data_IF_365559353275
#
_entry.id   IF_365559353275
#
_cell.length_a   1.000
_cell.length_b   1.000
_cell.length_c   1.000
_cell.angle_alpha   90.00
_cell.angle_beta   90.00
_cell.angle_gamma   90.00
#
_symmetry.space_group_name_H-M   'P 1'
#
loop_
_entity.id
_entity.type
_entity.pdbx_description
1 polymer ?
#
# COMPACT_ATOMS: atom_id res chain seq x y z
N UNK A 1 9.95 -9.90 22.84
CA UNK A 1 9.16 -9.04 21.71
C UNK A 1 9.11 -7.76 21.80
N UNK A 2 9.46 -7.32 22.94
CA UNK A 2 9.49 -5.62 23.64
C UNK A 2 9.59 -4.46 22.53
N UNK A 3 10.22 -4.82 21.32
CA UNK A 3 10.05 -4.07 20.27
C UNK A 3 8.97 -3.76 19.51
N UNK A 4 8.42 -4.95 19.33
CA UNK A 4 7.08 -5.51 18.67
C UNK A 4 5.92 -4.77 19.30
N UNK A 5 5.73 -5.25 20.52
CA UNK A 5 5.40 -4.72 21.47
C UNK A 5 4.85 -2.99 21.47
N UNK A 6 5.86 -2.56 21.78
CA UNK A 6 5.65 -0.94 21.79
C UNK A 6 5.29 -0.54 20.30
N UNK A 7 6.18 -1.33 19.24
CA UNK A 7 5.53 -0.35 18.06
C UNK A 7 4.08 -1.05 17.48
N UNK A 8 3.38 -1.96 17.91
CA UNK A 8 2.09 -2.36 17.96
C UNK A 8 1.35 -1.46 18.86
N UNK A 9 1.44 -1.12 20.01
CA UNK A 9 0.77 -0.08 21.02
C UNK A 9 0.80 1.16 20.48
N UNK A 10 2.07 2.02 19.98
CA UNK A 10 2.30 3.11 19.55
C UNK A 10 2.64 3.78 18.24
N UNK A 11 2.84 2.61 17.53
CA UNK A 11 3.40 3.37 15.88
C UNK A 11 2.57 2.67 15.11
N UNK A 12 2.27 1.51 15.19
CA UNK A 12 1.39 0.65 13.99
C UNK A 12 -0.16 1.39 13.94
N UNK A 13 -0.22 1.69 12.52
CA UNK A 13 -1.22 2.14 12.09
C UNK A 13 -2.61 1.31 12.62
N UNK A 14 -3.71 2.15 13.08
CA UNK A 14 -4.38 1.81 13.61
C UNK A 14 -6.16 2.69 13.25
N UNK A 15 -7.31 1.96 13.24
CA UNK A 15 -8.24 2.68 13.08
C UNK A 15 -9.24 3.20 14.61
N UNK A 16 -9.99 3.89 14.49
CA UNK A 16 -11.02 4.20 15.80
C UNK A 16 -12.02 4.00 15.42
N UNK A 17 -12.89 3.05 15.83
CA UNK A 17 -14.34 2.49 15.92
C UNK A 17 -14.91 2.32 16.71
N UNK A 18 -16.04 3.28 17.38
CA UNK A 18 -16.82 3.25 18.37
C UNK A 18 -15.66 2.93 19.68
N UNK A 19 -14.81 4.08 19.68
CA UNK A 19 -13.98 4.15 21.25
C UNK A 19 -12.93 3.35 20.98
N UNK A 20 -12.83 1.99 20.35
CA UNK A 20 -11.90 0.85 20.25
C UNK A 20 -10.81 1.22 19.20
N UNK A 21 -9.49 0.89 19.57
CA UNK A 21 -8.44 0.76 18.91
C UNK A 21 -8.41 -0.63 17.87
N UNK A 22 -8.58 -0.69 16.81
CA UNK A 22 -8.15 -1.64 15.78
C UNK A 22 -7.26 -1.32 14.76
N UNK A 23 -5.88 -2.62 15.19
CA UNK A 23 -4.94 -2.78 14.30
C UNK A 23 -4.50 -3.32 12.86
N UNK A 24 -4.32 -3.58 12.04
CA UNK A 24 -3.85 -4.25 11.02
C UNK A 24 -3.27 -5.53 10.90
N UNK A 25 -2.39 -6.03 12.15
CA UNK A 25 -2.08 -6.88 12.12
C UNK A 25 -1.65 -7.19 13.82
N UNK A 26 -2.29 -8.17 14.74
CA UNK A 26 -1.69 -8.40 16.06
C UNK A 26 -0.82 -9.23 16.08
N UNK A 27 0.46 -8.95 16.64
CA UNK A 27 1.53 -9.44 17.13
C UNK A 27 1.34 -11.16 17.23
N UNK A 28 0.06 -11.59 18.24
CA UNK A 28 -0.19 -13.16 18.05
C UNK A 28 -0.11 -13.72 16.62
N UNK A 29 -0.42 -13.09 16.08
CA UNK A 29 -0.64 -13.64 14.75
C UNK A 29 0.65 -14.02 13.86
N UNK A 30 1.47 -12.72 14.21
CA UNK A 30 2.98 -12.91 13.61
C UNK A 30 3.45 -13.98 14.21
N UNK A 31 3.45 -14.13 15.65
CA UNK A 31 4.41 -15.23 16.61
C UNK A 31 3.68 -16.44 16.22
N UNK A 32 2.36 -16.92 15.79
CA UNK A 32 2.00 -18.41 15.17
C UNK A 32 2.59 -18.27 13.52
N UNK A 33 2.60 -17.50 12.80
CA UNK A 33 3.04 -17.31 11.67
C UNK A 33 4.70 -17.76 11.53
N UNK A 34 5.14 -17.53 12.67
CA UNK A 34 6.68 -16.90 12.85
C UNK A 34 7.12 -18.70 13.21
N UNK A 35 6.39 -19.01 14.10
CA UNK A 35 6.97 -20.24 14.94
C UNK A 35 6.51 -21.69 14.34
N UNK A 36 5.49 -21.17 13.50
CA UNK A 36 5.15 -22.16 12.11
C UNK A 36 5.79 -22.49 11.13
N UNK A 37 6.79 -21.48 10.84
CA UNK A 37 7.74 -21.23 10.14
C UNK A 37 7.11 -20.89 8.85
N UNK A 38 5.91 -20.27 8.53
CA UNK A 38 5.34 -20.02 7.49
C UNK A 38 5.44 -18.71 6.93
N UNK A 39 6.41 -17.59 8.03
CA UNK A 39 6.92 -16.31 7.90
C UNK A 39 8.45 -16.71 7.48
N UNK A 40 8.89 -17.10 6.06
CA UNK A 40 10.63 -17.10 5.86
C UNK A 40 11.45 -15.73 5.57
N UNK A 41 11.95 -15.37 6.83
CA UNK A 41 12.60 -13.60 6.52
C UNK A 41 13.76 -13.84 5.34
N UNK A 42 13.43 -13.03 4.18
CA UNK A 42 14.46 -12.88 3.33
C UNK A 42 15.99 -12.46 3.68
N UNK A 43 16.80 -12.29 4.64
CA UNK A 43 17.76 -12.90 5.44
C UNK A 43 17.46 -13.26 6.54
N UNK A 44 18.55 -14.28 7.17
CA UNK A 44 18.39 -14.93 8.53
C UNK A 44 19.51 -13.85 9.52
N UNK A 45 19.35 -14.43 10.43
CA UNK A 45 19.70 -13.50 11.80
C UNK A 45 21.23 -13.58 12.25
N UNK A 46 21.94 -14.17 11.42
CA UNK A 46 23.73 -13.96 11.81
C UNK A 46 24.19 -12.98 10.64
N UNK A 47 23.27 -13.42 9.92
CA UNK A 47 23.73 -12.14 8.27
C UNK A 47 23.22 -10.90 8.63
N UNK A 48 22.36 -10.91 9.63
CA UNK A 48 22.17 -9.08 10.04
C UNK A 48 22.38 -9.14 11.47
N UNK A 49 23.25 -9.61 12.04
CA UNK A 49 23.73 -9.26 13.38
C UNK A 49 25.29 -8.69 13.09
N UNK A 50 26.01 -9.82 12.18
CA UNK A 50 27.00 -9.22 11.63
C UNK A 50 27.47 -8.05 10.95
N UNK A 51 26.39 -7.53 10.08
CA UNK A 51 26.31 -6.55 9.36
C UNK A 51 25.51 -5.37 9.86
N UNK A 52 24.63 -5.25 11.01
CA UNK A 52 23.92 -4.00 11.05
C UNK A 52 24.73 -3.52 12.52
N UNK A 53 25.26 -2.38 12.65
CA UNK A 53 25.62 -1.32 14.15
C UNK A 53 24.44 -0.95 14.51
N UNK A 54 23.97 -1.59 15.89
CA UNK A 54 23.17 -1.31 16.50
C UNK A 54 23.34 -1.43 18.14
N UNK A 55 23.27 -0.64 18.86
CA UNK A 55 23.26 -0.55 20.10
C UNK A 55 22.11 -1.01 21.60
N UNK A 56 21.15 -1.21 20.67
CA UNK A 56 19.78 -2.00 21.35
C UNK A 56 19.86 -3.19 21.27
N UNK A 57 18.94 -3.96 21.57
CA UNK A 57 19.09 -5.68 21.33
C UNK A 57 19.21 -5.81 19.51
N UNK A 58 19.57 -6.67 19.05
CA UNK A 58 19.33 -6.78 17.34
C UNK A 58 18.76 -7.88 17.55
N UNK A 59 18.57 -8.73 17.90
CA UNK A 59 17.43 -9.83 17.81
C UNK A 59 16.14 -9.16 17.60
N UNK A 60 16.16 -8.22 18.83
CA UNK A 60 14.47 -7.67 18.91
C UNK A 60 14.39 -7.00 17.57
N UNK A 61 15.17 -5.98 17.20
CA UNK A 61 15.26 -5.31 15.87
C UNK A 61 15.08 -5.78 14.95
N UNK A 62 15.67 -7.42 14.96
CA UNK A 62 15.44 -8.08 13.67
C UNK A 62 14.10 -8.70 13.37
N UNK A 63 13.71 -8.92 14.75
CA UNK A 63 12.37 -9.66 14.40
C UNK A 63 11.03 -8.31 14.57
N UNK A 64 11.33 -7.02 14.94
CA UNK A 64 10.73 -5.95 14.59
C UNK A 64 10.68 -5.47 13.15
N UNK A 65 12.20 -5.55 12.38
CA UNK A 65 12.07 -5.52 10.59
C UNK A 65 11.23 -6.80 9.63
N UNK A 66 11.31 -7.73 10.62
CA UNK A 66 10.68 -8.98 10.10
C UNK A 66 8.57 -8.36 10.36
N UNK A 67 8.62 -8.30 11.32
CA UNK A 67 7.18 -7.55 12.00
C UNK A 67 6.70 -6.82 10.94
N UNK A 68 7.19 -5.59 10.85
CA UNK A 68 6.86 -4.18 10.01
C UNK A 68 6.70 -4.52 8.73
N UNK A 69 7.46 -5.43 7.99
CA UNK A 69 7.50 -5.84 6.75
C UNK A 69 6.28 -6.76 6.48
N UNK A 70 5.74 -7.65 7.27
CA UNK A 70 4.91 -8.73 7.36
C UNK A 70 3.43 -8.10 7.76
N UNK A 71 3.52 -6.81 8.33
CA UNK A 71 2.48 -6.10 8.72
C UNK A 71 2.18 -5.26 7.08
N UNK A 72 3.19 -4.79 6.44
CA UNK A 72 2.87 -3.67 5.58
C UNK A 72 2.24 -5.42 4.30
N UNK A 73 2.88 -6.36 4.27
CA UNK A 73 2.48 -7.02 3.41
C UNK A 73 0.70 -7.72 3.34
N UNK A 74 0.49 -7.62 4.92
CA UNK A 74 -1.32 -8.02 5.11
C UNK A 74 -2.46 -6.87 4.73
N UNK A 75 -1.35 -5.62 3.65
CA UNK A 75 -2.15 -4.45 3.23
C UNK A 75 -2.90 -5.15 1.69
N UNK A 76 -4.06 -4.31 2.02
CA UNK A 76 -5.35 -5.28 0.92
C UNK A 76 -4.93 -3.60 -0.49
N UNK A 77 -5.12 -4.20 -1.64
CA UNK A 77 -5.15 -3.38 -2.89
C UNK A 77 -6.15 -3.32 -3.75
N UNK A 78 -7.30 -2.48 -4.30
CA UNK A 78 -8.14 -2.66 -4.64
C UNK A 78 -8.30 -1.88 -6.19
N UNK A 79 -8.00 -2.81 -6.99
CA UNK A 79 -8.01 -1.84 -8.21
C UNK A 79 -9.66 -1.45 -8.46
N UNK A 80 -9.79 -0.01 -8.98
CA UNK A 80 -10.99 0.14 -9.85
C UNK A 80 -11.22 -0.15 -11.36
N UNK A 81 -12.60 -0.41 -11.65
CA UNK A 81 -12.74 0.05 -13.10
C UNK A 81 -12.63 1.27 -13.74
N UNK A 82 -12.56 1.72 -14.67
CA UNK A 82 -12.37 3.32 -15.36
C UNK A 82 -13.49 3.48 -14.78
N UNK A 83 -14.02 4.58 -14.33
CA UNK A 83 -15.14 5.58 -14.94
C UNK A 83 -15.46 6.02 -16.30
N UNK A 84 -16.55 6.02 -16.41
CA UNK A 84 -17.02 7.11 -17.71
C UNK A 84 -16.31 8.17 -18.31
N UNK A 85 -15.81 8.64 -17.02
CA UNK A 85 -15.49 10.03 -17.38
C UNK A 85 -14.11 9.64 -17.82
N UNK A 86 -13.28 8.78 -16.86
CA UNK A 86 -11.74 8.41 -17.25
C UNK A 86 -11.66 7.80 -18.82
N UNK A 87 -12.41 7.31 -19.10
CA UNK A 87 -12.57 6.51 -20.71
C UNK A 87 -13.05 7.68 -21.51
N UNK A 88 -13.63 8.77 -21.78
CA UNK A 88 -14.03 9.65 -22.17
C UNK A 88 -12.68 10.64 -22.40
N UNK A 89 -11.84 10.78 -21.62
CA UNK A 89 -10.97 11.69 -21.60
C UNK A 89 -9.52 11.24 -22.65
N UNK A 90 -9.99 9.81 -23.29
CA UNK A 90 -8.41 9.70 -23.74
C UNK A 90 -8.79 9.18 -25.13
N UNK A 91 -9.93 9.70 -25.84
CA UNK A 91 -10.37 10.27 -26.94
C UNK A 91 -11.22 8.60 -27.57
N UNK A 92 -12.40 8.96 -27.57
CA UNK A 92 -13.37 7.35 -28.20
C UNK A 92 -13.59 7.06 -29.43
N UNK A 93 -12.53 6.19 -29.95
CA UNK A 93 -12.41 6.17 -31.58
C UNK A 93 -13.04 5.40 -32.28
N UNK A 94 -14.39 4.62 -31.15
CA UNK A 94 -15.31 3.58 -31.75
C UNK A 94 -16.33 3.10 -30.51
N UNK A 95 -17.43 2.73 -30.90
CA UNK A 95 -18.11 1.99 -29.80
C UNK A 95 -18.57 0.69 -30.23
N UNK A 96 -18.47 -0.50 -29.89
CA UNK A 96 -19.04 -1.74 -30.16
C UNK A 96 -19.79 -2.69 -29.41
N UNK A 97 -20.68 -2.71 -30.04
CA UNK A 97 -21.88 -3.44 -29.33
C UNK A 97 -21.86 -4.53 -29.55
N UNK A 98 -22.03 -5.61 -28.63
CA UNK A 98 -22.04 -7.05 -28.86
C UNK A 98 -23.53 -7.73 -28.67
N UNK A 99 -23.59 -8.35 -29.68
CA UNK A 99 -25.11 -9.35 -29.43
C UNK A 99 -24.60 -10.33 -29.52
N UNK A 100 -25.71 -10.71 -27.73
CA UNK A 100 -25.74 -12.55 -27.41
C UNK A 100 -25.74 -13.59 -28.15
N UNK A 101 -26.18 -13.15 -29.84
CA UNK A 101 -26.33 -14.41 -30.62
C UNK A 101 -26.33 -13.63 -32.07
N UNK A 102 -25.79 -12.67 -32.54
CA UNK A 102 -25.58 -11.93 -33.48
C UNK A 102 -24.07 -11.61 -33.66
N UNK A 103 -23.58 -10.57 -34.96
CA UNK A 103 -22.89 -9.91 -35.52
C UNK A 103 -22.10 -8.52 -34.54
N UNK A 104 -21.44 -8.50 -33.81
CA UNK A 104 -21.06 -7.17 -33.44
C UNK A 104 -21.12 -6.07 -34.56
N UNK A 105 -21.90 -4.73 -33.91
CA UNK A 105 -21.77 -3.59 -34.62
C UNK A 105 -20.56 -2.98 -34.18
N UNK A 106 -19.52 -1.94 -35.12
CA UNK A 106 -19.13 -1.20 -34.29
C UNK A 106 -19.56 0.52 -35.18
N UNK A 107 -19.76 1.22 -33.73
CA UNK A 107 -20.05 2.79 -34.41
C UNK A 107 -19.11 3.63 -34.10
N UNK A 108 -18.30 4.49 -35.62
CA UNK A 108 -17.42 5.49 -35.67
C UNK A 108 -17.91 6.79 -36.12
N UNK A 109 -18.88 6.86 -36.09
CA UNK A 109 -19.19 7.92 -36.53
C UNK A 109 -19.03 9.17 -35.36
N UNK A 110 -18.84 10.33 -35.35
CA UNK A 110 -18.00 11.52 -34.68
C UNK A 110 -19.35 12.20 -33.50
N UNK A 111 -20.64 11.84 -34.56
CA UNK A 111 -22.19 12.59 -33.44
C UNK A 111 -22.30 11.55 -32.61
N UNK A 112 -22.52 10.25 -33.33
CA UNK A 112 -22.95 9.24 -32.38
C UNK A 112 -22.06 9.03 -31.05
N UNK A 113 -20.47 9.08 -31.78
CA UNK A 113 -19.92 8.75 -30.31
C UNK A 113 -19.81 9.99 -29.31
N UNK A 114 -20.74 11.53 -29.89
CA UNK A 114 -20.25 12.78 -28.50
C UNK A 114 -21.87 11.96 -27.70
N UNK A 115 -23.25 12.07 -28.91
CA UNK A 115 -24.30 11.71 -28.00
C UNK A 115 -23.71 10.59 -26.96
N UNK A 116 -23.35 9.35 -27.34
CA UNK A 116 -22.99 8.71 -25.69
C UNK A 116 -22.38 9.05 -25.41
N UNK A 117 -21.25 9.54 -25.54
CA UNK A 117 -19.97 10.28 -24.36
C UNK A 117 -21.29 11.59 -23.35
N UNK A 118 -21.72 11.73 -24.11
CA UNK A 118 -22.45 13.09 -23.58
C UNK A 118 -23.72 11.95 -22.57
N UNK A 119 -24.31 10.97 -23.20
CA UNK A 119 -25.44 10.48 -22.35
C UNK A 119 -24.64 9.74 -21.44
N UNK A 120 -23.51 9.39 -21.36
CA UNK A 120 -22.89 8.75 -20.64
C UNK A 120 -21.64 9.65 -19.47
N UNK A 121 -21.63 10.65 -19.61
CA UNK A 121 -20.96 11.58 -18.67
C UNK A 121 -22.61 12.17 -17.65
N UNK A 122 -23.81 12.16 -18.36
CA UNK A 122 -24.88 12.47 -17.26
C UNK A 122 -25.11 11.86 -16.21
N UNK A 123 -24.30 10.27 -16.51
CA UNK A 123 -24.62 9.30 -14.94
C UNK A 123 -23.42 9.86 -14.25
N UNK A 124 -24.07 9.37 -12.83
CA UNK A 124 -23.65 9.57 -11.65
C UNK A 124 -21.95 10.40 -11.70
N UNK A 125 -21.51 11.18 -11.42
CA UNK A 125 -20.45 11.02 -11.10
C UNK A 125 -19.69 10.71 -9.85
N UNK A 126 -18.74 10.03 -9.82
CA UNK A 126 -17.82 9.60 -8.62
C UNK A 126 -18.35 8.20 -8.02
N UNK A 127 -19.27 7.17 -9.06
CA UNK A 127 -19.32 5.99 -8.53
C UNK A 127 -18.11 4.96 -8.85
N UNK A 128 -17.20 4.30 -8.35
CA UNK A 128 -16.40 3.48 -8.68
C UNK A 128 -17.07 1.71 -8.67
N UNK A 129 -16.99 0.77 -9.46
CA UNK A 129 -16.72 -0.50 -9.37
C UNK A 129 -15.41 -1.10 -9.20
N UNK A 130 -15.84 -1.78 -8.12
CA UNK A 130 -14.09 -3.03 -7.90
C UNK A 130 -13.80 -3.88 -9.04
N UNK A 131 -12.69 -3.76 -9.25
CA UNK A 131 -12.62 -5.04 -10.29
C UNK A 131 -11.92 -5.77 -10.35
N UNK A 132 -10.70 -5.97 -8.80
CA UNK A 132 -9.90 -6.88 -8.28
C UNK A 132 -9.41 -6.43 -6.72
N UNK A 133 -8.92 -7.42 -6.22
CA UNK A 133 -8.72 -7.40 -4.58
C UNK A 133 -6.94 -7.71 -5.26
N UNK A 134 -6.09 -7.30 -4.78
CA UNK A 134 -4.82 -7.94 -5.38
C UNK A 134 -4.01 -7.85 -4.09
N UNK A 135 -2.83 -8.31 -3.73
CA UNK A 135 -1.93 -8.55 -3.12
C UNK A 135 -0.81 -7.17 -3.55
N UNK A 136 0.25 -7.00 -2.48
CA UNK A 136 0.99 -5.78 -2.82
C UNK A 136 1.88 -6.00 -4.45
N UNK A 137 2.48 -7.23 -4.18
CA UNK A 137 3.33 -7.70 -5.95
C UNK A 137 2.62 -7.18 -6.72
N UNK A 138 1.51 -7.40 -6.86
CA UNK A 138 0.40 -7.65 -8.38
C UNK A 138 0.20 -6.27 -8.85
N UNK A 139 0.25 -5.13 -7.55
CA UNK A 139 0.09 -4.01 -7.69
C UNK A 139 1.52 -2.87 -7.95
N UNK A 140 2.32 -2.84 -6.93
CA UNK A 140 3.00 -1.83 -6.70
C UNK A 140 4.33 -2.63 -6.75
N UNK A 141 5.34 -1.56 -6.99
CA UNK A 141 7.03 -2.05 -7.31
C UNK A 141 7.32 -1.89 -5.69
N UNK A 142 8.81 -2.38 -5.70
CA UNK A 142 9.36 -2.28 -4.39
C UNK A 142 9.20 -0.86 -3.40
N UNK A 143 8.97 -0.06 -4.10
CA UNK A 143 9.04 0.90 -3.78
C UNK A 143 7.77 1.57 -2.65
N UNK A 144 7.11 1.12 -2.76
CA UNK A 144 6.07 1.27 -1.65
C UNK A 144 6.53 0.50 -0.71
N UNK A 145 6.68 -0.76 -0.41
CA UNK A 145 7.67 -1.44 0.62
C UNK A 145 8.27 -1.02 1.40
N UNK A 146 10.04 -0.42 0.27
CA UNK A 146 10.55 0.24 0.65
C UNK A 146 9.84 2.04 1.28
N UNK A 147 9.07 2.21 1.32
CA UNK A 147 8.74 4.01 1.91
C UNK A 147 8.26 3.29 3.25
N UNK A 148 7.35 2.79 2.96
CA UNK A 148 6.44 2.04 4.12
C UNK A 148 7.55 1.65 5.52
N UNK A 149 8.30 0.37 5.02
CA UNK A 149 9.08 0.08 5.98
C UNK A 149 10.41 1.30 6.68
N UNK A 150 11.10 1.64 5.87
CA UNK A 150 11.69 3.07 5.80
C UNK A 150 11.11 4.16 7.16
N UNK A 151 9.83 4.40 7.21
CA UNK A 151 8.91 5.31 7.56
C UNK A 151 8.88 4.62 9.30
N UNK A 152 7.86 3.84 8.89
CA UNK A 152 7.81 2.73 10.12
C UNK A 152 9.17 2.54 10.98
N UNK A 153 10.31 2.21 11.00
CA UNK A 153 11.29 1.95 11.27
C UNK A 153 11.83 3.44 12.14
N UNK A 154 11.80 4.11 11.28
CA UNK A 154 12.65 5.40 11.99
C UNK A 154 11.69 6.32 12.55
N UNK A 155 10.27 5.88 12.88
CA UNK A 155 9.50 6.58 13.52
C UNK A 155 9.35 5.84 15.28
N UNK A 156 10.00 4.21 14.86
CA UNK A 156 10.27 3.60 15.82
C UNK A 156 11.31 3.58 17.06
N UNK A 157 12.69 4.32 15.99
CA UNK A 157 13.83 4.88 16.50
C UNK A 157 13.57 6.10 17.04
N UNK A 158 13.11 6.74 16.44
CA UNK A 158 12.47 8.29 17.16
C UNK A 158 12.17 7.79 18.51
N UNK A 159 10.81 7.18 18.22
CA UNK A 159 10.29 7.28 19.54
C UNK A 159 10.54 6.53 20.84
N UNK A 160 11.14 4.94 20.57
CA UNK A 160 11.56 4.31 21.60
C UNK A 160 13.14 4.74 21.81
N UNK A 161 13.77 5.12 21.03
CA UNK A 161 15.28 5.71 21.60
C UNK A 161 15.41 6.99 21.86
N UNK A 162 15.24 7.22 23.24
CA UNK A 162 15.64 9.12 23.73
C UNK A 162 16.88 9.75 23.42
N UNK A 163 17.13 9.19 21.93
CA UNK A 163 18.30 10.31 21.34
C UNK A 163 18.57 11.46 21.38
N UNK A 164 19.28 12.48 20.91
CA UNK A 164 19.45 13.99 21.24
C UNK A 164 19.74 13.45 19.53
N UNK A 165 18.52 14.03 18.56
CA UNK A 165 18.61 14.64 17.31
C UNK A 165 18.61 15.92 17.25
N UNK A 166 19.14 16.10 15.49
CA UNK A 166 18.91 17.52 14.39
C UNK A 166 17.48 17.92 14.80
N UNK A 167 17.52 19.42 14.90
CA UNK A 167 16.02 19.85 14.99
C UNK A 167 15.67 19.33 13.39
N UNK A 168 14.67 18.83 13.69
CA UNK A 168 13.32 18.36 11.94
C UNK A 168 13.86 17.07 11.69
N UNK A 169 14.84 16.29 12.37
CA UNK A 169 15.47 14.83 12.07
C UNK A 169 14.17 14.16 12.50
N UNK A 170 13.98 13.53 12.08
CA UNK A 170 13.19 11.89 12.65
C UNK A 170 14.33 10.94 13.19
N UNK A 171 15.18 10.65 12.17
CA UNK A 171 16.23 9.31 12.84
C UNK A 171 17.83 10.48 12.62
N UNK A 172 18.83 10.31 13.57
CA UNK A 172 20.01 10.59 13.02
C UNK A 172 20.70 10.02 11.75
N UNK A 173 22.61 10.35 11.39
CA UNK A 173 22.30 9.97 9.99
C UNK A 173 23.08 8.83 10.26
N UNK A 174 23.55 7.94 11.19
CA UNK A 174 24.05 6.73 11.57
C UNK A 174 22.77 5.95 11.49
N UNK A 175 21.50 6.05 11.74
CA UNK A 175 20.10 5.68 12.30
C UNK A 175 19.90 5.38 10.57
N UNK A 176 19.98 6.63 9.78
CA UNK A 176 19.47 6.74 8.04
C UNK A 176 20.83 5.42 7.43
N UNK A 177 21.89 5.37 8.01
CA UNK A 177 22.60 4.47 7.01
C UNK A 177 22.10 3.24 7.60
N UNK A 178 21.88 2.86 9.12
CA UNK A 178 21.28 1.42 8.84
C UNK A 178 20.06 1.52 8.92
N UNK A 179 19.23 1.98 8.51
CA UNK A 179 17.64 1.56 7.92
C UNK A 179 18.40 1.19 6.50
N UNK A 180 18.90 2.58 5.76
CA UNK A 180 19.52 2.08 4.31
C UNK A 180 20.16 0.36 4.13
N UNK A 181 21.10 0.10 5.12
CA UNK A 181 21.71 -0.72 5.26
C UNK A 181 20.71 -2.22 5.17
N UNK A 182 19.82 -2.31 6.38
CA UNK A 182 18.58 -3.27 6.30
C UNK A 182 17.56 -3.48 5.10
N UNK A 183 17.08 -2.22 4.61
CA UNK A 183 16.61 -2.35 3.20
C UNK A 183 17.57 -2.78 2.53
N UNK A 184 18.66 -3.41 2.22
CA UNK A 184 19.55 -3.74 1.20
C UNK A 184 19.16 -5.21 1.78
N UNK A 185 19.72 -5.76 3.09
CA UNK A 185 19.92 -6.76 3.47
C UNK A 185 18.09 -7.57 3.21
N UNK A 186 17.17 -7.16 3.75
CA UNK A 186 16.14 -7.74 3.15
C UNK A 186 15.98 -7.86 2.04
N UNK A 187 16.55 -7.39 1.06
CA UNK A 187 16.26 -7.41 -0.59
C UNK A 187 14.92 -6.22 -0.89
N UNK A 188 15.17 -5.67 -0.12
CA UNK A 188 13.79 -4.38 -0.40
C UNK A 188 14.42 -3.24 -1.69
N UNK A 189 15.49 -3.03 -1.56
CA UNK A 189 16.40 -2.87 -2.44
C UNK A 189 17.44 -3.52 -2.99
N UNK A 190 17.78 -3.33 -4.72
CA UNK A 190 18.48 -4.08 -5.38
C UNK A 190 20.19 -3.74 -4.95
N UNK A 191 20.21 -2.74 -4.88
CA UNK A 191 21.47 -2.39 -4.49
C UNK A 191 21.98 -0.74 -2.94
N UNK A 192 22.05 -0.89 -2.63
CA UNK A 192 23.12 -0.08 -1.40
C UNK A 192 22.53 1.51 -1.74
N UNK A 193 21.15 2.20 -1.50
CA UNK A 193 20.87 3.04 -1.57
C UNK A 193 21.54 4.16 -1.17
N UNK A 194 21.44 5.68 -1.40
CA UNK A 194 22.12 6.30 -1.08
C UNK A 194 21.12 7.52 0.02
N UNK A 195 21.54 8.49 0.80
CA UNK A 195 21.10 8.84 1.74
C UNK A 195 19.87 9.94 1.16
N UNK A 196 20.31 10.42 0.12
CA UNK A 196 19.06 11.47 -0.71
C UNK A 196 18.11 10.58 -0.74
N UNK A 197 17.71 9.11 -1.48
CA UNK A 197 16.73 8.12 -1.47
C UNK A 197 15.91 7.89 -0.10
N UNK A 198 16.65 8.09 1.25
CA UNK A 198 15.75 7.89 2.61
C UNK A 198 15.20 9.17 2.71
N UNK A 199 15.41 10.45 2.51
CA UNK A 199 14.13 11.39 2.36
C UNK A 199 13.46 10.96 1.32
N UNK A 200 13.32 10.72 0.11
CA UNK A 200 12.60 10.80 -1.13
C UNK A 200 11.35 9.94 -0.58
N UNK A 201 12.37 8.51 0.02
CA UNK A 201 10.99 7.67 0.98
C UNK A 201 10.41 8.00 1.91
N UNK A 202 10.61 8.53 3.03
CA UNK A 202 9.71 9.19 3.65
C UNK A 202 8.78 10.18 3.64
N UNK A 203 9.28 11.09 1.92
CA UNK A 203 7.80 12.08 1.15
C UNK A 203 7.12 11.14 0.80
N UNK A 204 7.10 9.79 0.26
CA UNK A 204 6.26 8.97 -0.43
C UNK A 204 5.67 8.02 0.69
N UNK A 205 6.02 7.98 1.80
CA UNK A 205 5.64 7.35 2.89
C UNK A 205 4.21 7.94 3.75
N UNK A 206 4.23 9.25 3.37
CA UNK A 206 3.62 10.18 4.16
C UNK A 206 2.04 10.32 3.50
N UNK A 207 2.56 10.26 1.42
CA UNK A 207 1.34 10.23 1.02
C UNK A 207 0.96 8.96 1.18
N UNK A 208 1.55 7.67 0.77
CA UNK A 208 0.76 6.31 1.12
C UNK A 208 -0.56 6.14 2.27
N UNK A 209 -0.15 7.14 3.44
CA UNK A 209 -0.75 6.81 4.77
C UNK A 209 -1.57 8.06 4.77
N UNK A 210 -1.68 8.89 4.26
CA UNK A 210 -2.79 9.59 4.26
C UNK A 210 -4.18 8.81 3.35
N UNK A 211 -3.65 7.59 1.92
CA UNK A 211 -4.52 7.06 1.45
C UNK A 211 -5.09 5.67 1.75
N UNK A 212 -4.61 5.53 3.22
CA UNK A 212 -5.44 4.76 3.73
C UNK A 212 -6.34 4.64 3.97
N UNK A 213 -7.77 3.60 3.82
CA UNK A 213 -8.75 3.57 4.38
C UNK A 213 -8.95 2.07 4.70
N UNK A 214 -9.83 2.09 5.76
CA UNK A 214 -10.60 1.07 6.60
C UNK A 214 -11.83 0.22 5.97
N UNK A 215 -11.81 -0.87 5.63
CA UNK A 215 -12.60 -1.84 5.36
C UNK A 215 -13.31 -2.52 6.63
N UNK A 216 -14.37 -2.37 7.50
CA UNK A 216 -14.78 -3.26 8.04
C UNK A 216 -15.31 -4.61 7.77
N UNK A 217 -14.81 -5.46 7.99
CA UNK A 217 -15.48 -7.18 7.06
C UNK A 217 -15.19 -7.74 8.30
N UNK A 218 -16.89 -7.97 8.54
CA UNK A 218 -17.25 -8.93 9.73
C UNK A 218 -16.55 -8.85 11.13
N UNK A 219 -16.41 -7.55 11.74
CA UNK A 219 -15.36 -7.76 12.94
C UNK A 219 -14.26 -7.31 12.35
N UNK A 220 -13.40 -7.34 11.18
CA UNK A 220 -12.17 -7.31 11.03
C UNK A 220 -11.96 -6.12 9.94
N UNK A 221 -11.14 -5.24 10.81
CA UNK A 221 -10.76 -4.24 9.84
C UNK A 221 -9.50 -4.87 9.20
N UNK A 222 -9.70 -4.25 7.81
CA UNK A 222 -8.77 -4.05 6.77
C UNK A 222 -8.26 -2.78 6.56
N UNK A 223 -6.59 -2.83 6.83
CA UNK A 223 -6.50 -1.70 5.86
C UNK A 223 -6.50 -2.10 4.05
N UNK A 224 -7.07 -1.13 3.55
CA UNK A 224 -7.41 -1.06 1.96
C UNK A 224 -7.02 0.32 1.05
N UNK A 225 -6.38 0.10 0.65
CA UNK A 225 -6.20 1.27 -0.53
C UNK A 225 -6.42 1.08 -1.54
N UNK A 226 -7.51 1.91 -2.27
CA UNK A 226 -8.21 2.05 -3.29
C UNK A 226 -7.65 2.50 -5.00
N UNK A 227 -7.10 1.45 -5.95
CA UNK A 227 -6.19 2.45 -6.89
C UNK A 227 -7.15 2.60 -8.32
N UNK A 228 -7.52 3.83 -8.81
CA UNK A 228 -8.24 4.20 -9.66
C UNK A 228 -7.67 4.17 -11.01
N UNK A 229 -8.34 3.94 -12.10
CA UNK A 229 -8.07 2.91 -13.21
C UNK A 229 -6.50 3.62 -13.73
N UNK A 230 -6.64 5.04 -13.91
CA UNK A 230 -5.41 5.53 -14.25
C UNK A 230 -4.42 5.28 -14.16
N UNK A 231 -4.41 5.61 -12.79
CA UNK A 231 -2.87 4.38 -12.14
C UNK A 231 -2.73 3.40 -12.73
N UNK A 232 -3.55 2.25 -12.26
CA UNK A 232 -2.87 1.06 -12.42
C UNK A 232 -3.06 0.17 -13.90
N UNK A 233 -3.23 1.38 -14.91
CA UNK A 233 -3.44 1.22 -16.62
C UNK A 233 -2.19 1.76 -16.76
N UNK A 234 -1.45 2.24 -16.16
CA UNK A 234 0.05 2.86 -16.33
C UNK A 234 0.89 1.59 -15.50
N UNK A 235 2.13 1.45 -15.92
CA UNK A 235 3.08 0.75 -15.27
C UNK A 235 3.85 1.91 -14.38
N UNK A 236 3.66 1.75 -13.39
CA UNK A 236 4.65 2.60 -12.07
C UNK A 236 3.48 3.48 -11.49
N UNK A 237 2.41 2.98 -11.42
CA UNK A 237 1.59 4.29 -11.10
C UNK A 237 2.16 4.83 -9.24
N UNK A 238 3.14 4.31 -8.49
CA UNK A 238 3.84 4.69 -7.13
C UNK A 238 4.42 6.24 -7.57
N UNK A 239 5.18 6.55 -9.26
CA UNK A 239 6.35 7.57 -9.52
C UNK A 239 5.83 8.70 -9.93
N UNK A 240 4.10 8.52 -10.48
CA UNK A 240 4.29 9.76 -11.05
C UNK A 240 2.96 10.84 -10.16
N UNK A 241 1.20 9.93 -10.00
CA UNK A 241 0.62 10.89 -9.34
C UNK A 241 -0.73 9.85 -8.55
N UNK A 242 -0.22 10.15 -7.00
CA UNK A 242 -1.86 8.90 -6.16
C UNK A 242 -2.85 9.87 -6.52
N UNK A 243 -3.66 9.65 -6.83
CA UNK A 243 -5.12 9.87 -6.41
C UNK A 243 -6.04 9.27 -6.15
N UNK A 244 -6.58 9.94 -4.63
CA UNK A 244 -7.31 9.36 -4.12
C UNK A 244 -9.15 9.51 -4.04
N UNK A 245 -9.45 8.55 -3.54
CA UNK A 245 -11.24 8.52 -3.24
C UNK A 245 -11.32 9.84 -3.17
N UNK A 246 -12.62 10.76 -3.41
CA UNK A 246 -12.50 11.91 -2.90
C UNK A 246 -13.78 12.20 -2.37
N UNK A 247 -14.11 13.19 -1.46
CA UNK A 247 -15.70 12.84 -0.91
C UNK A 247 -16.79 13.26 -1.88
N UNK A 248 -17.57 12.05 -1.44
CA UNK A 248 -19.07 11.69 -2.34
C UNK A 248 -18.27 10.77 -3.62
N UNK A 249 -16.83 10.68 -4.04
CA UNK A 249 -16.59 8.96 -4.41
C UNK A 249 -17.45 7.82 -3.93
N UNK A 250 -18.16 6.95 -4.54
CA UNK A 250 -18.37 5.50 -3.67
C UNK A 250 -17.54 4.34 -4.62
N UNK A 251 -17.29 3.19 -3.90
CA UNK A 251 -16.95 2.11 -4.66
C UNK A 251 -18.36 0.73 -4.11
N UNK A 252 -18.74 0.29 -5.51
CA UNK A 252 -19.37 -0.89 -5.34
C UNK A 252 -18.85 -2.32 -5.42
N UNK A 253 -18.89 -2.74 -4.89
CA UNK A 253 -18.36 -4.48 -5.07
C UNK A 253 -19.19 -5.22 -6.35
N UNK A 254 -18.31 -5.97 -7.13
CA UNK A 254 -19.82 -7.02 -7.53
C UNK A 254 -20.61 -7.88 -6.41
N UNK A 255 -21.63 -7.91 -6.83
CA UNK A 255 -22.17 -8.76 -5.98
C UNK A 255 -21.67 -10.28 -6.05
N UNK A 256 -21.52 -11.04 -4.56
CA UNK A 256 -20.25 -12.14 -4.57
C UNK A 256 -21.79 -13.12 -5.57
N UNK A 257 -21.38 -13.41 -6.79
CA UNK A 257 -22.34 -14.70 -7.44
C UNK A 257 -21.66 -15.69 -6.58
N UNK A 258 -23.11 -16.17 -6.32
CA UNK A 258 -23.78 -17.36 -5.60
C UNK A 258 -22.73 -18.22 -6.70
N UNK A 259 -21.80 -18.87 -5.91
CA UNK A 259 -20.81 -19.76 -6.79
C UNK A 259 -21.85 -21.16 -6.38
N UNK A 260 -22.96 -21.57 -7.89
CA UNK A 260 -23.74 -22.44 -7.88
C UNK A 260 -22.49 -23.87 -8.20
#
# INVERSE_FOLDING_TARGET
MKYIDYYYKEIQLYAIIDGGRYYSVNPDNFTAVWWAGKYVPKVDFDTFNEQVEFNGDKEELYMLCCYIIYVIEQHYFVKLRPTLEELNADGLEGITLKHKKGSDITLNGGSIIKDVANAIGASRNGEYKADSICKLDEVANNTYLQSMFTVELAEFLHCYFPVKRKKDSLVSTDEQDMIIKILHLFKLTPYLVVRSRYRQLLMLADRFKENLSWINLQDQLLPVTFIKWKQWNTNNWLEVEYDKLKEGETVSFPPLGSNN
#
